data_IF_883023264839
#
_entry.id   IF_883023264839
#
_cell.length_a   1.000
_cell.length_b   1.000
_cell.length_c   1.000
_cell.angle_alpha   90.00
_cell.angle_beta   90.00
_cell.angle_gamma   90.00
#
_symmetry.space_group_name_H-M   'P 1'
#
loop_
_entity.id
_entity.type
_entity.pdbx_description
1 polymer ?
#
# COMPACT_ATOMS: atom_id res chain seq x y z
N UNK A 1 0.05 -47.83 -15.08
CA UNK A 1 0.52 -47.20 -14.20
C UNK A 1 -0.16 -46.32 -13.27
N UNK A 2 -1.15 -46.35 -12.50
CA UNK A 2 -1.80 -45.63 -12.32
C UNK A 2 -1.97 -44.62 -11.32
N UNK A 3 -1.94 -43.63 -11.59
CA UNK A 3 -1.66 -42.19 -11.15
C UNK A 3 -3.01 -41.99 -10.13
N UNK A 4 -2.91 -42.61 -8.75
CA UNK A 4 -3.81 -42.30 -7.57
C UNK A 4 -3.37 -41.59 -6.66
N UNK A 5 -3.47 -40.67 -6.25
CA UNK A 5 -3.79 -39.65 -4.94
C UNK A 5 -2.61 -39.28 -4.20
N UNK A 6 -2.23 -38.34 -4.66
CA UNK A 6 -1.25 -37.41 -3.74
C UNK A 6 -1.07 -36.06 -4.73
N UNK A 7 -1.91 -35.60 -5.34
CA UNK A 7 -1.48 -34.05 -6.08
C UNK A 7 -1.91 -33.11 -4.50
N UNK A 8 -0.90 -32.22 -3.57
CA UNK A 8 -1.54 -31.27 -3.11
C UNK A 8 -1.80 -30.17 -3.91
N UNK A 9 -2.20 -30.18 -5.06
CA UNK A 9 -2.60 -29.09 -6.15
C UNK A 9 -4.04 -28.86 -6.14
N UNK A 10 -4.29 -27.66 -5.53
CA UNK A 10 -5.72 -26.99 -5.34
C UNK A 10 -6.16 -26.09 -6.98
N UNK A 11 -6.86 -27.17 -7.92
CA UNK A 11 -7.70 -25.90 -9.10
C UNK A 11 -8.36 -25.22 -8.55
N UNK A 12 -8.40 -23.90 -8.86
CA UNK A 12 -9.37 -22.78 -8.59
C UNK A 12 -10.19 -22.26 -9.84
N UNK A 13 -11.08 -22.53 -9.94
CA UNK A 13 -11.85 -21.68 -11.49
C UNK A 13 -12.83 -20.74 -11.01
N UNK A 14 -12.37 -19.02 -11.25
CA UNK A 14 -13.66 -18.18 -10.72
C UNK A 14 -14.67 -18.18 -12.07
N UNK A 15 -15.79 -17.99 -11.50
CA UNK A 15 -16.85 -17.78 -12.22
C UNK A 15 -17.29 -16.37 -12.82
N UNK A 16 -16.79 -15.91 -12.66
CA UNK A 16 -16.48 -13.58 -13.02
C UNK A 16 -16.76 -13.60 -14.36
N UNK A 17 -17.17 -14.88 -15.36
CA UNK A 17 -17.46 -14.20 -16.66
C UNK A 17 -15.96 -14.51 -17.17
N UNK A 18 -14.69 -14.16 -16.70
CA UNK A 18 -13.31 -14.51 -16.95
C UNK A 18 -12.92 -15.90 -16.26
N UNK A 19 -13.09 -16.54 -16.89
CA UNK A 19 -12.44 -18.13 -16.34
C UNK A 19 -10.93 -18.03 -16.08
N UNK A 20 -10.51 -17.61 -15.24
CA UNK A 20 -9.05 -17.75 -14.68
C UNK A 20 -9.01 -19.06 -13.80
N UNK A 21 -8.21 -19.68 -14.07
CA UNK A 21 -8.09 -21.03 -13.80
C UNK A 21 -6.47 -20.80 -12.73
N UNK A 22 -6.47 -21.14 -11.49
CA UNK A 22 -5.52 -20.71 -10.40
C UNK A 22 -4.81 -22.13 -10.24
N UNK A 23 -3.67 -22.74 -10.25
CA UNK A 23 -3.06 -23.61 -9.77
C UNK A 23 -2.13 -23.77 -8.76
N UNK A 24 -2.45 -24.44 -7.65
CA UNK A 24 -1.43 -23.63 -6.16
C UNK A 24 -0.94 -25.26 -5.63
N UNK A 25 0.11 -25.23 -5.76
CA UNK A 25 0.84 -26.07 -4.82
C UNK A 25 1.95 -26.23 -4.50
N UNK A 26 2.64 -26.88 -4.12
CA UNK A 26 4.14 -27.00 -3.50
C UNK A 26 4.83 -27.33 -4.40
N UNK A 27 6.57 -26.94 -4.93
CA UNK A 27 7.66 -27.65 -5.69
C UNK A 27 7.24 -29.07 -5.52
N UNK A 28 7.95 -29.55 -7.08
CA UNK A 28 7.84 -30.69 -7.23
C UNK A 28 5.94 -31.52 -7.61
N UNK A 29 4.96 -30.57 -7.55
CA UNK A 29 3.60 -31.20 -7.50
C UNK A 29 3.21 -31.02 -9.07
N UNK A 30 4.22 -31.51 -10.12
CA UNK A 30 3.55 -31.94 -11.29
C UNK A 30 2.37 -30.35 -11.99
N UNK A 31 2.73 -29.14 -11.67
CA UNK A 31 2.16 -27.76 -12.17
C UNK A 31 2.16 -27.73 -13.34
N UNK A 32 3.61 -27.95 -13.29
CA UNK A 32 3.98 -27.40 -15.16
C UNK A 32 3.18 -29.11 -16.17
N UNK A 33 2.97 -30.13 -15.64
CA UNK A 33 2.19 -31.09 -16.47
C UNK A 33 0.99 -30.78 -16.19
N UNK A 34 0.40 -30.48 -15.57
CA UNK A 34 -1.28 -30.15 -15.80
C UNK A 34 -1.20 -29.02 -16.96
N UNK A 35 -0.47 -28.43 -17.04
CA UNK A 35 -0.57 -27.10 -18.19
C UNK A 35 0.10 -27.84 -19.24
N UNK A 36 0.98 -28.57 -19.51
CA UNK A 36 1.48 -29.66 -20.43
C UNK A 36 0.35 -30.56 -20.90
N UNK A 37 -0.53 -31.14 -19.82
CA UNK A 37 -1.41 -31.82 -20.34
C UNK A 37 -2.37 -30.81 -20.90
N UNK A 38 -2.86 -29.87 -20.37
CA UNK A 38 -3.59 -29.00 -21.29
C UNK A 38 -3.53 -28.05 -22.64
N UNK A 39 -2.16 -28.01 -23.04
CA UNK A 39 -1.80 -27.83 -23.95
C UNK A 39 -1.56 -28.91 -25.33
N UNK A 40 -1.37 -30.11 -24.76
CA UNK A 40 -1.77 -31.65 -25.66
C UNK A 40 -3.50 -31.78 -25.68
N UNK A 41 -3.94 -31.51 -24.74
CA UNK A 41 -5.46 -31.19 -24.86
C UNK A 41 -6.12 -30.53 -26.12
N UNK A 42 -5.24 -29.29 -25.78
CA UNK A 42 -5.93 -28.59 -26.99
C UNK A 42 -4.98 -28.56 -28.52
N UNK A 43 -3.92 -29.04 -28.70
CA UNK A 43 -2.97 -29.62 -30.12
C UNK A 43 -2.22 -28.78 -29.59
N UNK A 44 -1.64 -27.46 -29.14
CA UNK A 44 -1.10 -26.12 -29.26
C UNK A 44 0.03 -26.77 -28.44
N UNK A 45 1.43 -26.02 -28.66
CA UNK A 45 2.53 -26.01 -28.30
C UNK A 45 2.50 -25.23 -26.56
N UNK A 46 3.19 -26.13 -25.40
CA UNK A 46 3.37 -25.41 -24.10
C UNK A 46 3.80 -23.73 -24.28
N UNK A 47 4.72 -23.55 -25.33
CA UNK A 47 5.10 -22.49 -25.50
C UNK A 47 3.95 -21.51 -26.21
N UNK A 48 2.38 -21.52 -26.53
CA UNK A 48 1.73 -21.47 -27.16
C UNK A 48 1.11 -21.05 -26.31
N UNK A 49 0.41 -21.78 -25.58
CA UNK A 49 -0.36 -22.08 -24.32
C UNK A 49 -0.09 -20.72 -23.06
N UNK A 50 1.02 -21.10 -22.94
CA UNK A 50 2.23 -19.51 -22.13
C UNK A 50 1.53 -18.13 -22.69
N UNK A 51 1.43 -17.84 -24.02
CA UNK A 51 1.50 -16.84 -24.69
C UNK A 51 0.20 -16.39 -24.55
N UNK A 52 -0.71 -17.34 -24.58
CA UNK A 52 -2.13 -17.07 -24.48
C UNK A 52 -2.60 -16.82 -23.46
N UNK A 53 -1.67 -17.17 -22.27
CA UNK A 53 -2.14 -17.21 -20.96
C UNK A 53 -1.41 -15.90 -20.38
N UNK A 54 -0.44 -15.15 -20.82
CA UNK A 54 0.19 -13.68 -20.60
C UNK A 54 -1.78 -12.86 -20.67
N UNK A 55 -1.49 -11.61 -19.84
CA UNK A 55 -2.17 -10.89 -19.90
C UNK A 55 -2.40 -10.07 -21.24
N UNK A 56 -3.17 -9.65 -21.87
CA UNK A 56 -3.21 -8.96 -23.44
C UNK A 56 -2.76 -7.45 -22.54
N UNK A 57 -2.02 -6.33 -23.23
CA UNK A 57 -2.07 -5.05 -22.95
C UNK A 57 -2.65 -4.42 -22.98
N UNK A 58 -3.89 -4.74 -23.52
CA UNK A 58 -5.29 -3.95 -22.70
C UNK A 58 -5.52 -4.31 -21.42
N UNK A 59 -5.46 -5.93 -21.43
CA UNK A 59 -5.64 -6.03 -19.83
C UNK A 59 -4.47 -5.52 -18.70
N UNK A 60 -3.60 -5.24 -19.01
CA UNK A 60 -2.48 -4.48 -17.89
C UNK A 60 -2.37 -3.11 -17.96
N UNK A 61 -2.81 -2.78 -19.11
CA UNK A 61 -3.34 -1.19 -18.85
C UNK A 61 -4.74 -1.25 -18.12
N UNK A 62 -5.94 -1.82 -18.33
CA UNK A 62 -6.76 -1.82 -17.61
C UNK A 62 -6.23 -1.92 -15.91
N UNK A 63 -5.57 -2.77 -15.92
CA UNK A 63 -5.48 -3.27 -14.47
C UNK A 63 -4.58 -2.03 -14.19
N UNK A 64 -3.51 -1.68 -14.49
CA UNK A 64 -3.04 0.05 -14.23
C UNK A 64 -3.54 0.97 -13.90
N UNK A 65 -4.89 1.08 -14.66
CA UNK A 65 -5.88 1.84 -14.33
C UNK A 65 -6.37 1.99 -13.23
N UNK A 66 -6.95 0.64 -13.25
CA UNK A 66 -7.51 0.48 -11.68
C UNK A 66 -6.70 0.43 -10.53
N UNK A 67 -5.83 0.38 -10.78
CA UNK A 67 -5.05 0.10 -9.39
C UNK A 67 -4.27 1.72 -9.10
N UNK A 68 -4.33 2.47 -9.88
CA UNK A 68 -4.32 4.45 -9.74
C UNK A 68 -5.36 4.68 -9.33
N UNK A 69 -6.84 4.61 -9.80
CA UNK A 69 -8.21 4.44 -9.12
C UNK A 69 -7.99 4.35 -7.57
N UNK A 70 -7.58 3.01 -7.21
CA UNK A 70 -7.94 2.34 -5.59
C UNK A 70 -7.05 3.47 -4.89
N UNK A 71 -5.62 3.60 -5.31
CA UNK A 71 -4.81 4.30 -4.81
C UNK A 71 -4.76 5.70 -4.76
N UNK A 72 -5.63 6.54 -5.62
CA UNK A 72 -6.17 7.76 -5.65
C UNK A 72 -7.36 7.49 -4.59
N UNK A 73 -8.14 6.88 -4.61
CA UNK A 73 -9.47 7.07 -3.60
C UNK A 73 -9.33 6.69 -2.04
N UNK A 74 -7.94 6.19 -2.08
CA UNK A 74 -6.96 5.51 -1.14
C UNK A 74 -6.48 6.60 0.07
N UNK A 75 -5.60 7.31 -0.77
CA UNK A 75 -5.15 8.55 -0.59
C UNK A 75 -6.06 9.76 0.12
N UNK A 76 -6.99 9.19 -0.81
CA UNK A 76 -8.44 10.93 -0.79
C UNK A 76 -8.93 10.50 0.87
N UNK A 77 -9.10 8.90 0.91
CA UNK A 77 -10.27 8.44 2.17
C UNK A 77 -8.90 9.03 3.02
N UNK A 78 -7.68 8.41 3.30
CA UNK A 78 -6.43 8.61 4.56
C UNK A 78 -6.47 10.22 5.06
N UNK A 79 -6.99 11.26 3.77
CA UNK A 79 -6.44 12.93 3.92
C UNK A 79 -7.52 12.86 4.52
N UNK A 80 -8.77 12.43 4.22
CA UNK A 80 -10.17 12.49 4.86
C UNK A 80 -10.23 12.45 6.44
N UNK A 81 -9.40 11.14 6.70
CA UNK A 81 -9.74 10.45 8.39
C UNK A 81 -8.09 11.78 8.64
N UNK A 82 -7.19 11.80 7.96
CA UNK A 82 -6.10 13.46 9.14
C UNK A 82 -7.21 14.22 9.52
N UNK A 83 -7.50 14.91 8.20
CA UNK A 83 -8.48 16.16 8.75
C UNK A 83 -9.35 15.67 9.48
N UNK A 84 -10.59 14.86 9.81
CA UNK A 84 -11.00 14.55 10.86
C UNK A 84 -10.56 14.57 12.61
N UNK A 85 -9.44 13.68 12.41
CA UNK A 85 -8.22 13.64 13.48
C UNK A 85 -8.17 14.83 13.61
N UNK A 86 -7.40 15.44 12.96
CA UNK A 86 -7.01 17.05 13.23
C UNK A 86 -8.17 17.77 13.72
N UNK A 87 -9.30 18.20 13.20
CA UNK A 87 -10.21 19.10 13.41
C UNK A 87 -10.47 18.38 15.04
N UNK A 88 -10.42 17.38 15.40
CA UNK A 88 -11.57 16.89 16.45
C UNK A 88 -10.20 17.05 17.87
N UNK A 89 -8.90 17.24 17.50
CA UNK A 89 -7.62 16.86 18.35
C UNK A 89 -6.98 18.38 19.10
N UNK A 90 -7.39 18.35 20.13
CA UNK A 90 -6.83 19.72 20.92
C UNK A 90 -5.59 20.02 20.15
N UNK A 91 -4.75 20.97 20.02
CA UNK A 91 -3.75 21.70 19.72
C UNK A 91 -2.60 20.79 21.06
N UNK A 92 -3.20 20.82 22.17
CA UNK A 92 -2.47 20.67 23.38
C UNK A 92 -2.20 19.73 23.59
N UNK A 93 -2.90 18.58 22.92
CA UNK A 93 -2.83 16.93 23.12
C UNK A 93 -1.72 16.97 22.99
N UNK A 94 -1.06 15.58 23.44
CA UNK A 94 0.37 14.78 23.94
C UNK A 94 0.49 14.45 22.01
N UNK A 95 -0.16 13.96 21.89
CA UNK A 95 -0.49 13.55 20.87
C UNK A 95 0.29 14.20 19.04
N UNK A 96 -0.48 15.60 19.17
CA UNK A 96 0.07 16.72 18.46
C UNK A 96 1.51 17.45 18.63
N UNK A 97 1.57 17.42 20.20
CA UNK A 97 2.75 18.09 20.92
C UNK A 97 3.78 17.03 20.08
N UNK A 98 3.51 15.59 20.75
CA UNK A 98 4.87 14.23 20.51
C UNK A 98 4.97 14.85 18.52
N UNK A 99 4.30 15.22 17.88
CA UNK A 99 4.40 15.63 16.44
C UNK A 99 5.37 16.76 16.11
N UNK A 100 4.60 17.62 16.81
CA UNK A 100 5.47 19.05 16.99
C UNK A 100 7.03 18.63 17.50
N UNK A 101 7.03 18.19 18.32
CA UNK A 101 8.30 17.86 19.13
C UNK A 101 9.56 16.66 18.26
N UNK A 102 8.82 15.95 17.47
CA UNK A 102 9.39 15.30 16.58
C UNK A 102 10.20 16.63 14.73
N UNK A 103 9.28 17.02 14.97
CA UNK A 103 10.18 18.38 13.76
C UNK A 103 10.51 19.01 14.44
N UNK A 104 10.91 19.11 15.99
CA UNK A 104 12.23 19.78 16.10
C UNK A 104 13.86 18.84 16.64
N UNK A 105 12.87 17.64 16.92
CA UNK A 105 14.45 16.62 16.57
C UNK A 105 14.72 16.66 15.54
N UNK A 106 14.15 16.14 14.28
CA UNK A 106 14.58 16.15 13.01
C UNK A 106 15.26 17.21 12.44
N UNK A 107 15.17 18.17 13.20
CA UNK A 107 15.74 19.67 12.45
C UNK A 107 14.84 20.22 11.03
N UNK A 108 13.89 19.63 10.99
CA UNK A 108 13.05 20.40 10.20
C UNK A 108 12.12 21.53 9.90
N UNK A 109 12.21 21.93 11.69
CA UNK A 109 11.62 23.06 12.35
C UNK A 109 12.09 23.43 13.79
N UNK A 110 12.34 24.77 13.91
CA UNK A 110 12.54 24.98 15.34
C UNK A 110 11.80 25.86 16.18
N UNK A 111 10.68 26.16 15.58
CA UNK A 111 9.31 26.21 16.32
C UNK A 111 8.37 26.32 15.07
N UNK A 112 7.78 24.52 15.38
CA UNK A 112 6.58 24.02 14.32
C UNK A 112 5.68 24.73 14.98
N UNK A 113 4.79 25.37 13.63
CA UNK A 113 3.08 25.96 13.81
C UNK A 113 2.10 24.57 13.79
N UNK A 114 1.27 25.01 13.98
CA UNK A 114 0.19 23.98 14.10
C UNK A 114 0.13 23.65 12.37
N UNK A 115 -0.07 24.42 11.30
CA UNK A 115 0.18 24.31 9.81
C UNK A 115 1.28 23.35 9.54
N UNK A 116 2.52 23.37 10.18
CA UNK A 116 3.08 22.66 9.83
C UNK A 116 3.16 21.34 10.26
N UNK A 117 2.58 20.99 11.72
CA UNK A 117 2.27 19.59 12.51
C UNK A 117 1.32 19.03 11.70
N UNK A 118 0.17 20.07 11.24
CA UNK A 118 -0.76 19.17 10.34
C UNK A 118 -0.42 18.49 8.70
N UNK A 119 1.07 19.37 8.16
CA UNK A 119 1.67 19.01 7.25
C UNK A 119 2.55 17.67 7.18
N UNK A 120 2.65 17.43 8.29
CA UNK A 120 3.56 16.09 8.82
C UNK A 120 1.99 15.29 8.98
N UNK A 121 1.43 15.03 9.47
CA UNK A 121 0.18 14.13 9.76
C UNK A 121 -0.66 13.60 8.27
N UNK A 122 -0.49 14.96 7.57
CA UNK A 122 -1.05 14.30 5.73
C UNK A 122 -0.09 13.51 5.28
N UNK A 123 1.13 13.52 5.43
CA UNK A 123 2.58 13.13 4.61
C UNK A 123 2.64 11.49 5.82
N UNK A 124 2.47 11.47 6.51
CA UNK A 124 2.41 10.00 7.11
C UNK A 124 1.61 9.12 6.57
N UNK A 125 2.40 7.51 6.04
CA UNK A 125 1.24 6.25 5.41
C UNK A 125 0.48 6.01 6.37
N UNK A 126 -0.67 5.66 5.82
CA UNK A 126 -2.46 4.90 6.32
C UNK A 126 -1.53 3.84 7.42
N UNK A 127 -1.00 3.48 7.78
CA UNK A 127 -0.42 2.38 8.47
C UNK A 127 0.19 3.02 10.03
N UNK A 128 0.91 4.22 10.25
CA UNK A 128 1.29 4.71 11.25
C UNK A 128 0.34 5.52 11.48
N UNK A 129 -0.68 6.49 10.64
CA UNK A 129 -1.60 6.61 11.03
C UNK A 129 -2.59 5.91 12.25
N UNK A 130 -2.70 5.08 11.53
CA UNK A 130 -3.90 3.83 12.37
C UNK A 130 -3.34 3.69 13.50
N UNK A 131 -1.80 3.31 13.20
CA UNK A 131 -1.08 3.45 15.00
C UNK A 131 -1.16 4.38 15.59
N UNK A 132 -1.05 5.61 15.47
CA UNK A 132 -0.96 6.90 16.18
C UNK A 132 -2.47 7.16 16.66
N UNK A 133 -3.36 6.59 15.80
CA UNK A 133 -5.05 7.12 16.14
C UNK A 133 -5.20 6.15 17.30
N UNK A 134 -4.99 4.84 17.28
CA UNK A 134 -5.02 3.66 18.49
C UNK A 134 -4.72 3.48 19.42
N UNK A 135 -2.95 3.82 19.59
CA UNK A 135 -2.41 4.04 20.83
C UNK A 135 -1.62 5.33 21.47
N UNK A 136 -1.64 6.76 20.35
CA UNK A 136 -1.25 7.70 20.63
C UNK A 136 0.37 7.68 19.49
N UNK A 137 0.64 8.64 19.02
CA UNK A 137 1.76 9.48 18.55
C UNK A 137 3.03 9.53 19.82
N UNK A 138 2.44 9.68 20.98
CA UNK A 138 3.57 9.65 22.56
C UNK A 138 3.98 8.21 22.61
N UNK A 139 3.11 7.16 21.76
CA UNK A 139 3.95 5.52 21.51
C UNK A 139 5.21 5.25 21.28
N UNK A 140 5.98 4.40 21.70
CA UNK A 140 7.36 4.28 21.57
C UNK A 140 7.80 3.83 20.09
N UNK A 141 6.78 2.41 19.46
CA UNK A 141 6.90 2.25 18.43
C UNK A 141 6.62 2.94 17.53
N UNK A 142 5.15 3.93 17.75
CA UNK A 142 4.45 4.56 16.15
C UNK A 142 5.27 5.73 16.06
N UNK A 143 6.11 6.31 17.38
CA UNK A 143 7.54 7.32 16.82
C UNK A 143 8.42 6.91 16.52
N UNK A 144 8.71 5.39 16.59
CA UNK A 144 10.19 5.15 15.81
C UNK A 144 9.50 4.96 13.67
N UNK A 145 8.18 4.31 13.94
CA UNK A 145 7.78 4.60 12.65
C UNK A 145 7.94 5.98 12.17
N UNK A 146 7.23 6.69 12.92
CA UNK A 146 7.28 8.45 12.81
C UNK A 146 8.73 8.57 11.80
N UNK A 147 9.78 8.04 12.82
CA UNK A 147 11.13 8.90 12.64
C UNK A 147 11.41 7.96 11.29
N UNK A 148 11.41 6.78 11.10
CA UNK A 148 11.80 6.10 10.30
C UNK A 148 11.31 6.57 8.63
N UNK A 149 9.83 6.56 8.79
CA UNK A 149 9.18 7.30 7.76
C UNK A 149 9.98 8.81 7.05
N UNK A 150 10.08 10.08 8.37
CA UNK A 150 10.94 10.81 7.93
C UNK A 150 12.24 10.78 7.31
N UNK A 151 13.07 9.62 7.81
CA UNK A 151 15.36 9.48 7.73
C UNK A 151 14.31 8.79 5.76
N UNK A 152 13.22 8.54 5.79
CA UNK A 152 13.43 7.79 4.30
C UNK A 152 12.95 8.28 3.08
N UNK A 153 11.90 9.74 3.57
CA UNK A 153 10.83 10.78 3.20
C UNK A 153 11.34 12.03 3.44
N UNK A 154 12.68 12.58 3.61
CA UNK A 154 13.30 13.63 4.20
C UNK A 154 13.02 14.85 3.18
N UNK A 155 13.41 14.48 1.91
CA UNK A 155 13.27 15.33 1.00
C UNK A 155 11.79 16.16 0.89
N UNK A 156 11.26 15.20 0.84
CA UNK A 156 9.37 15.79 0.07
C UNK A 156 8.46 15.97 1.55
N UNK A 157 9.09 15.73 2.63
CA UNK A 157 8.76 16.17 4.36
C UNK A 157 8.71 17.28 4.02
N UNK A 158 10.27 17.96 4.04
CA UNK A 158 10.63 18.86 4.13
C UNK A 158 9.76 19.84 3.28
N UNK A 159 9.97 19.74 1.88
CA UNK A 159 9.11 20.36 1.22
C UNK A 159 7.28 20.71 1.38
N UNK A 160 6.63 19.94 2.08
CA UNK A 160 5.56 20.28 2.43
C UNK A 160 5.52 20.73 3.73
N UNK A 161 6.65 20.47 4.53
CA UNK A 161 6.67 21.62 5.87
C UNK A 161 7.05 23.30 5.25
N UNK A 162 7.43 23.37 4.48
CA UNK A 162 7.86 24.69 4.19
C UNK A 162 6.65 25.06 3.16
N UNK A 163 6.07 24.71 2.80
CA UNK A 163 4.90 24.92 1.62
C UNK A 163 3.76 25.58 3.05
N UNK A 164 3.59 24.78 3.99
CA UNK A 164 2.70 24.88 5.08
C UNK A 164 2.89 26.38 5.74
N UNK A 165 4.21 26.84 5.83
CA UNK A 165 4.40 28.02 6.40
C UNK A 165 4.02 28.97 5.00
N UNK A 166 4.10 28.93 4.10
CA UNK A 166 3.65 30.17 2.78
C UNK A 166 1.85 30.35 3.17
N UNK A 167 1.61 29.63 3.36
CA UNK A 167 -0.28 29.71 3.48
C UNK A 167 -0.26 29.80 4.93
N UNK A 168 0.40 30.11 5.92
CA UNK A 168 -0.22 30.92 7.14
C UNK A 168 0.67 32.35 7.31
N UNK A 169 1.23 32.80 6.12
CA UNK A 169 1.70 33.96 5.82
C UNK A 169 0.85 34.69 4.92
N UNK A 170 -0.22 33.95 3.95
CA UNK A 170 -1.04 34.79 2.74
C UNK A 170 -2.75 35.02 2.99
#
# INVERSE_FOLDING_TARGET
MDFKNSSNVAVFTTLDGVGHTMIVGGSGNAKSALLMAEARRRGISYEELEKQMQPSPEQIEAARERESLVEAQEAKCLAAVCEAYWANTPLESSSLQQLHDILVVTELAEEPTPAQVKALLLHLPAHVIGQGIAWGFEDTDVRSHVYEHIEENMEAISAAILAAVQEVES
#
